data_IF_133298759087
#
_entry.id   IF_133298759087
#
_cell.length_a   1.000
_cell.length_b   1.000
_cell.length_c   1.000
_cell.angle_alpha   90.00
_cell.angle_beta   90.00
_cell.angle_gamma   90.00
#
_symmetry.space_group_name_H-M   'P 1'
#
loop_
_entity.id
_entity.type
_entity.pdbx_description
1 polymer ?
#
# COMPACT_ATOMS: atom_id res chain seq x y z
N UNK A 1 -81.07 1.29 -28.72
CA UNK A 1 -80.39 1.95 -27.62
C UNK A 1 -79.28 1.75 -27.23
N UNK A 2 -78.14 2.05 -26.71
CA UNK A 2 -76.95 1.69 -26.49
C UNK A 2 -76.30 1.99 -24.91
N UNK A 3 -75.28 1.21 -24.41
CA UNK A 3 -74.53 1.81 -23.62
C UNK A 3 -74.99 1.35 -22.03
N UNK A 4 -74.40 0.86 -21.04
CA UNK A 4 -73.11 0.57 -20.75
C UNK A 4 -72.39 -0.19 -19.82
N UNK A 5 -71.39 -1.14 -19.74
CA UNK A 5 -70.81 -1.70 -19.06
C UNK A 5 -69.77 -0.66 -18.39
N UNK A 6 -70.28 -1.13 -16.70
CA UNK A 6 -69.63 0.19 -15.83
C UNK A 6 -67.69 -1.06 -15.28
N UNK A 7 -67.18 -0.37 -16.59
CA UNK A 7 -65.59 -1.00 -15.91
C UNK A 7 -65.20 -0.37 -14.75
N UNK A 8 -65.23 -1.15 -13.68
CA UNK A 8 -64.42 -0.73 -12.84
C UNK A 8 -62.84 -0.84 -13.08
N UNK A 9 -62.25 0.37 -13.91
CA UNK A 9 -60.49 0.42 -13.44
C UNK A 9 -59.93 0.36 -12.02
N UNK A 10 -59.73 -0.43 -11.42
CA UNK A 10 -58.92 -0.58 -10.42
C UNK A 10 -57.51 -0.41 -10.84
N UNK A 11 -57.42 0.86 -10.44
CA UNK A 11 -55.34 1.70 -10.52
C UNK A 11 -54.52 0.77 -9.36
N UNK A 12 -54.90 -0.70 -9.97
CA UNK A 12 -53.49 -1.20 -9.06
C UNK A 12 -52.10 -0.47 -9.11
N UNK A 13 -51.93 0.12 -7.87
CA UNK A 13 -50.84 0.96 -7.92
C UNK A 13 -49.73 -0.28 -7.56
N UNK A 14 -49.07 -0.17 -9.20
CA UNK A 14 -47.53 -1.23 -8.56
C UNK A 14 -47.00 -0.30 -7.73
N UNK A 15 -46.75 -0.96 -6.63
CA UNK A 15 -45.77 -1.10 -5.79
C UNK A 15 -44.55 -1.54 -6.23
N UNK A 16 -44.32 -1.36 -7.49
CA UNK A 16 -42.90 -1.53 -7.66
C UNK A 16 -41.57 -0.44 -7.22
N UNK A 17 -41.29 -1.44 -6.63
CA UNK A 17 -40.31 -1.23 -4.89
C UNK A 17 -38.82 -0.84 -5.40
N UNK A 18 -38.68 -0.43 -6.76
CA UNK A 18 -37.44 0.09 -7.71
C UNK A 18 -37.59 0.85 -9.16
N UNK A 19 -38.65 2.04 -8.75
CA UNK A 19 -38.86 3.35 -9.56
C UNK A 19 -37.32 3.78 -9.42
N UNK A 20 -37.09 3.92 -10.85
CA UNK A 20 -36.05 4.42 -11.14
C UNK A 20 -35.82 6.19 -10.60
N UNK A 21 -36.77 6.60 -10.66
CA UNK A 21 -36.86 8.21 -9.71
C UNK A 21 -36.67 8.23 -8.56
N UNK A 22 -37.79 6.89 -7.95
CA UNK A 22 -37.47 7.20 -6.51
C UNK A 22 -36.33 6.80 -5.73
N UNK A 23 -35.72 6.44 -6.99
CA UNK A 23 -34.38 5.69 -6.57
C UNK A 23 -33.15 7.04 -6.00
N UNK A 24 -33.22 7.62 -7.20
CA UNK A 24 -32.15 8.96 -7.46
C UNK A 24 -32.34 9.96 -6.42
N UNK A 25 -34.07 10.06 -6.27
CA UNK A 25 -34.56 11.34 -5.21
C UNK A 25 -34.28 10.81 -3.62
N UNK A 26 -33.76 9.58 -3.72
CA UNK A 26 -33.22 8.98 -2.28
C UNK A 26 -31.83 9.57 -2.50
N UNK A 27 -30.96 8.90 -3.48
CA UNK A 27 -29.40 9.25 -3.46
C UNK A 27 -29.07 10.54 -3.58
N UNK A 28 -30.03 11.75 -3.72
CA UNK A 28 -29.99 13.18 -4.11
C UNK A 28 -29.57 13.46 -2.28
N UNK A 29 -31.08 13.02 -1.66
CA UNK A 29 -31.36 13.10 -0.30
C UNK A 29 -30.11 12.57 0.79
N UNK A 30 -29.60 11.88 0.36
CA UNK A 30 -28.46 11.33 1.06
C UNK A 30 -27.47 10.95 0.45
N UNK A 31 -26.87 11.93 -0.36
CA UNK A 31 -25.61 11.72 -1.51
C UNK A 31 -24.70 12.43 -0.24
N UNK A 32 -24.25 12.47 1.13
CA UNK A 32 -23.97 13.00 1.99
C UNK A 32 -23.05 11.26 2.17
N UNK A 33 -23.98 10.14 2.33
CA UNK A 33 -23.47 8.76 2.74
C UNK A 33 -22.91 8.22 1.55
N UNK A 34 -23.86 8.65 0.50
CA UNK A 34 -23.34 8.16 -0.64
C UNK A 34 -21.74 8.05 -0.97
N UNK A 35 -21.24 9.75 -0.57
CA UNK A 35 -19.86 10.27 -0.69
C UNK A 35 -19.13 9.35 0.34
N UNK A 36 -19.26 9.10 1.31
CA UNK A 36 -19.13 8.19 2.61
C UNK A 36 -18.71 6.66 2.24
N UNK A 37 -19.55 6.53 1.44
CA UNK A 37 -19.53 5.06 1.00
C UNK A 37 -18.47 4.70 0.02
N UNK A 38 -18.39 5.82 -0.95
CA UNK A 38 -17.16 5.77 -1.98
C UNK A 38 -16.09 5.57 -1.49
N UNK A 39 -15.96 6.84 -0.60
CA UNK A 39 -15.09 7.16 0.43
C UNK A 39 -14.09 6.28 0.90
N UNK A 40 -14.84 5.41 1.69
CA UNK A 40 -14.45 3.72 2.45
C UNK A 40 -14.34 2.79 0.90
N UNK A 41 -15.01 2.49 0.16
CA UNK A 41 -14.24 1.69 -0.84
C UNK A 41 -13.39 1.57 -1.56
N UNK A 42 -13.16 3.00 -1.69
CA UNK A 42 -12.36 4.15 -2.30
C UNK A 42 -10.93 3.51 -1.83
N UNK A 43 -11.03 3.70 -0.74
CA UNK A 43 -9.79 3.43 0.70
C UNK A 43 -9.64 2.26 0.82
N UNK A 44 -10.35 1.52 1.08
CA UNK A 44 -10.09 -0.29 0.95
C UNK A 44 -9.38 -0.55 -0.58
N UNK A 45 -9.80 -0.32 -1.70
CA UNK A 45 -9.39 -0.21 -2.74
C UNK A 45 -7.79 -0.26 -2.83
N UNK A 46 -7.85 1.30 -2.90
CA UNK A 46 -6.19 1.75 -2.48
C UNK A 46 -5.08 0.52 -1.89
N UNK A 47 -5.60 0.39 -0.35
CA UNK A 47 -5.05 -0.01 0.56
C UNK A 47 -4.82 -1.91 0.32
N UNK A 48 -6.30 -2.34 -0.57
CA UNK A 48 -5.53 -3.50 -1.38
C UNK A 48 -4.64 -3.59 -2.18
N UNK A 49 -4.61 -3.16 -3.37
CA UNK A 49 -3.41 -2.80 -4.15
C UNK A 49 -2.54 -2.41 -3.24
N UNK A 50 -2.01 -1.41 -2.35
CA UNK A 50 -1.23 -1.51 -1.42
C UNK A 50 -0.32 -2.19 -1.22
N UNK A 51 -1.23 -3.99 -0.51
CA UNK A 51 -1.12 -4.76 -0.02
C UNK A 51 -0.30 -6.15 -1.23
N UNK A 52 -1.04 -6.06 -2.19
CA UNK A 52 -1.05 -6.86 -3.46
C UNK A 52 0.61 -6.20 -4.38
N UNK A 53 1.04 -5.22 -4.08
CA UNK A 53 2.37 -4.70 -4.60
C UNK A 53 3.17 -5.14 -3.29
N UNK A 54 3.36 -4.74 -2.21
CA UNK A 54 3.82 -5.14 -1.14
C UNK A 54 4.24 -7.24 -1.54
N UNK A 55 3.22 -7.62 -1.62
CA UNK A 55 3.24 -9.05 -1.81
C UNK A 55 3.70 -9.82 -3.30
N UNK A 56 4.17 -8.94 -4.08
CA UNK A 56 4.67 -9.34 -5.36
C UNK A 56 6.13 -8.77 -5.11
N UNK A 57 6.61 -7.92 -4.14
CA UNK A 57 7.91 -7.26 -4.41
C UNK A 57 8.55 -8.68 -3.14
N UNK A 58 7.96 -8.87 -2.08
CA UNK A 58 8.25 -9.94 -0.70
C UNK A 58 8.65 -10.92 -1.85
N UNK A 59 7.45 -11.73 -2.77
CA UNK A 59 8.09 -12.81 -3.30
C UNK A 59 9.08 -12.89 -4.31
N UNK A 60 9.12 -12.04 -5.08
CA UNK A 60 9.90 -11.49 -6.09
C UNK A 60 11.19 -10.40 -6.14
N UNK A 61 11.92 -10.09 -4.71
CA UNK A 61 12.56 -9.28 -4.73
C UNK A 61 13.54 -8.83 -5.25
N UNK A 62 13.97 -7.50 -6.13
CA UNK A 62 14.52 -7.10 -7.30
C UNK A 62 15.72 -6.26 -6.29
N UNK A 63 16.60 -5.86 -7.09
CA UNK A 63 17.82 -5.09 -6.97
C UNK A 63 16.94 -3.54 -6.63
N UNK A 64 17.14 -2.24 -5.58
CA UNK A 64 16.84 -1.11 -5.40
C UNK A 64 14.92 -1.67 -4.51
N UNK A 65 14.48 -2.55 -4.40
CA UNK A 65 13.65 -2.41 -3.71
C UNK A 65 13.41 -1.83 -1.97
N UNK A 66 12.43 -1.36 -1.76
CA UNK A 66 12.53 -1.26 -0.36
C UNK A 66 11.44 -2.30 0.53
N UNK A 67 11.87 -2.17 1.55
CA UNK A 67 11.53 -3.18 2.74
C UNK A 67 11.44 -2.11 3.77
N UNK A 68 10.23 -2.56 4.67
CA UNK A 68 10.25 -1.46 5.66
C UNK A 68 9.59 -2.32 6.84
N UNK A 69 10.30 -2.43 8.06
CA UNK A 69 10.58 -3.40 8.89
C UNK A 69 10.63 -2.73 10.47
N UNK A 70 10.24 -3.88 11.43
CA UNK A 70 10.29 -3.70 13.19
C UNK A 70 11.85 -4.47 12.78
N UNK A 71 12.73 -3.41 12.79
CA UNK A 71 14.40 -4.16 13.14
C UNK A 71 14.97 -4.85 14.28
N UNK A 72 13.89 -4.44 15.49
CA UNK A 72 14.04 -4.89 16.97
C UNK A 72 13.89 -6.26 17.07
N UNK A 73 12.65 -6.69 16.48
CA UNK A 73 12.58 -8.18 16.35
C UNK A 73 13.88 -8.91 15.74
N UNK A 74 14.59 -8.33 14.27
CA UNK A 74 15.14 -9.23 13.70
C UNK A 74 16.34 -9.18 14.77
N UNK A 75 17.21 -7.39 15.65
CA UNK A 75 18.11 -7.83 16.64
C UNK A 75 17.78 -7.11 17.32
N UNK A 76 17.93 -7.65 18.47
CA UNK A 76 17.64 -7.58 19.96
C UNK A 76 18.56 -6.18 20.52
N UNK A 77 19.89 -6.25 19.68
CA UNK A 77 20.44 -5.33 20.89
C UNK A 77 20.98 -4.33 20.29
N UNK A 78 19.54 -3.98 18.90
CA UNK A 78 19.11 -2.57 18.92
C UNK A 78 18.43 -1.37 19.10
N UNK A 79 17.90 -0.17 19.20
CA UNK A 79 17.36 0.52 20.00
C UNK A 79 15.98 0.03 20.40
N UNK A 80 15.25 -0.34 20.92
CA UNK A 80 13.94 -0.89 21.15
C UNK A 80 12.62 0.40 21.23
N UNK A 81 13.18 1.92 20.93
CA UNK A 81 12.55 3.07 20.54
C UNK A 81 12.66 3.78 19.61
N UNK A 82 13.93 3.16 18.50
CA UNK A 82 13.81 3.47 16.88
C UNK A 82 14.03 2.45 16.00
N UNK A 83 13.00 1.64 16.06
CA UNK A 83 12.81 -0.24 15.75
C UNK A 83 12.35 -0.08 14.50
N UNK A 84 11.70 0.84 13.59
CA UNK A 84 11.16 0.86 12.76
C UNK A 84 12.09 1.24 11.21
N UNK A 85 12.88 0.70 10.04
CA UNK A 85 13.41 1.01 9.06
C UNK A 85 13.14 0.92 7.94
N UNK A 86 13.85 1.17 6.83
CA UNK A 86 13.99 1.05 5.86
C UNK A 86 15.21 0.04 5.54
N UNK A 87 14.62 -1.26 4.61
CA UNK A 87 16.20 -1.83 4.18
C UNK A 87 15.64 -1.70 2.50
N UNK A 88 17.19 -1.81 2.38
CA UNK A 88 16.95 -1.47 0.33
C UNK A 88 17.54 -2.37 0.29
N UNK A 89 17.24 -3.53 -1.10
CA UNK A 89 18.02 -4.19 -1.32
C UNK A 89 18.73 -3.81 -2.25
N UNK A 90 20.24 -4.53 -2.15
CA UNK A 90 21.57 -4.54 -2.78
C UNK A 90 21.74 -5.49 -3.87
N UNK A 91 21.29 -6.55 -3.60
CA UNK A 91 21.75 -7.40 -4.41
C UNK A 91 20.90 -8.67 -4.29
N UNK A 92 20.75 -9.32 -5.19
CA UNK A 92 19.40 -10.46 -4.95
C UNK A 92 20.23 -12.26 -5.75
N UNK A 93 20.63 -12.94 -4.65
CA UNK A 93 21.06 -14.43 -5.09
C UNK A 93 19.89 -15.21 -5.42
N UNK A 94 20.31 -16.47 -5.96
CA UNK A 94 19.22 -17.83 -6.02
C UNK A 94 18.94 -17.55 -4.82
N UNK A 95 19.27 -17.51 -3.74
CA UNK A 95 18.55 -18.05 -2.05
C UNK A 95 18.57 -16.62 -1.15
N UNK A 96 19.51 -16.06 -1.30
CA UNK A 96 19.87 -15.12 -0.37
C UNK A 96 19.07 -13.50 -0.89
N UNK A 97 19.28 -12.39 -0.39
CA UNK A 97 18.68 -11.32 -0.02
C UNK A 97 19.53 -10.58 0.29
N UNK A 98 20.71 -9.34 -0.28
CA UNK A 98 21.42 -8.63 0.63
C UNK A 98 20.93 -6.93 0.83
N UNK A 99 20.60 -6.74 1.82
CA UNK A 99 20.09 -5.54 2.42
C UNK A 99 21.21 -4.27 2.68
N UNK A 100 20.71 -2.93 2.69
CA UNK A 100 21.60 -1.51 2.90
C UNK A 100 20.61 -1.54 4.33
N UNK A 101 20.62 -1.57 5.29
CA UNK A 101 20.25 -0.74 6.80
C UNK A 101 20.13 0.68 6.87
N UNK A 102 18.82 1.23 6.64
CA UNK A 102 18.75 2.32 6.70
C UNK A 102 19.07 3.47 8.41
N UNK A 103 19.53 4.18 7.96
CA UNK A 103 20.00 4.62 9.77
C UNK A 103 19.05 5.50 9.91
N UNK A 104 17.83 6.12 9.53
CA UNK A 104 16.71 6.54 9.74
C UNK A 104 16.09 5.60 10.11
N UNK A 105 15.33 5.75 12.17
CA UNK A 105 14.59 5.09 12.36
C UNK A 105 13.34 5.44 12.76
N UNK A 106 12.30 5.17 12.83
CA UNK A 106 11.09 5.61 13.78
C UNK A 106 10.69 4.95 14.83
N UNK A 107 9.96 5.54 16.11
CA UNK A 107 9.13 4.98 16.80
C UNK A 107 8.36 4.07 16.55
N UNK A 108 7.10 4.41 15.55
CA UNK A 108 6.43 3.63 15.16
C UNK A 108 6.35 3.25 13.50
N UNK A 109 5.75 2.30 13.42
CA UNK A 109 5.23 2.00 11.41
C UNK A 109 4.64 3.19 10.98
N UNK A 110 5.67 4.09 10.31
CA UNK A 110 5.21 4.94 9.49
C UNK A 110 5.02 4.84 8.33
N UNK A 111 4.12 5.07 7.32
CA UNK A 111 4.21 4.97 5.69
C UNK A 111 5.75 4.77 5.06
N UNK A 112 5.39 4.43 3.84
CA UNK A 112 6.84 4.25 2.87
C UNK A 112 7.30 5.93 2.29
N UNK A 113 6.04 6.78 2.31
CA UNK A 113 6.51 8.05 1.59
C UNK A 113 7.07 8.60 3.20
N UNK A 114 7.21 8.60 4.08
CA UNK A 114 7.30 9.45 5.43
C UNK A 114 9.08 9.02 5.78
N UNK A 115 9.13 7.45 5.29
CA UNK A 115 10.56 7.06 5.58
C UNK A 115 11.61 7.59 4.80
N UNK A 116 10.45 7.87 3.49
CA UNK A 116 11.56 8.30 2.15
C UNK A 116 11.50 10.31 1.96
N UNK A 117 10.35 10.53 2.70
CA UNK A 117 10.46 12.35 3.03
C UNK A 117 11.90 12.63 3.94
N UNK A 118 12.41 13.60 3.03
CA UNK A 118 13.96 14.24 3.09
C UNK A 118 14.75 13.41 2.31
N UNK A 119 14.50 12.94 0.56
CA UNK A 119 15.76 12.46 -0.18
C UNK A 119 16.61 11.82 0.06
N UNK A 120 16.17 10.71 1.08
CA UNK A 120 17.02 9.47 1.35
C UNK A 120 18.56 9.00 0.49
N UNK A 121 18.02 9.46 -0.38
CA UNK A 121 19.42 9.04 -1.11
C UNK A 121 20.81 9.76 -0.93
N UNK A 122 20.25 11.19 -0.67
CA UNK A 122 20.93 12.64 -1.15
C UNK A 122 21.73 13.03 -0.02
N UNK A 123 21.47 12.08 1.59
CA UNK A 123 21.64 12.58 2.88
C UNK A 123 23.22 11.58 3.02
N UNK A 124 23.94 12.37 3.17
CA UNK A 124 25.02 11.54 3.72
C UNK A 124 24.68 10.66 5.09
N UNK A 125 25.38 9.13 4.68
CA UNK A 125 25.05 8.41 6.16
C UNK A 125 23.32 7.84 6.26
N UNK A 126 22.43 7.92 5.39
CA UNK A 126 21.76 7.89 5.74
C UNK A 126 21.47 6.15 5.56
N UNK A 127 22.09 5.12 4.97
CA UNK A 127 22.24 3.67 5.35
C UNK A 127 23.67 3.86 6.42
N UNK A 128 23.52 2.15 7.20
CA UNK A 128 24.69 2.10 7.80
C UNK A 128 25.66 1.33 6.97
N UNK A 129 26.98 1.34 7.67
CA UNK A 129 28.16 0.92 6.93
C UNK A 129 27.86 -0.79 6.84
N UNK A 130 27.14 -1.03 7.50
CA UNK A 130 26.82 -3.11 7.48
C UNK A 130 25.76 -3.33 6.71
N UNK A 131 25.84 -4.72 6.20
CA UNK A 131 24.43 -5.07 5.38
C UNK A 131 24.03 -6.15 5.96
N UNK A 132 22.53 -6.62 5.90
CA UNK A 132 21.72 -7.60 6.22
C UNK A 132 22.05 -8.43 5.11
N UNK A 133 22.31 -9.78 5.58
CA UNK A 133 21.67 -11.20 4.30
C UNK A 133 21.06 -11.63 4.95
N UNK A 134 19.47 -11.86 4.36
CA UNK A 134 18.76 -12.78 4.49
C UNK A 134 18.06 -13.71 3.19
N UNK A 135 17.59 -15.33 4.18
CA UNK A 135 16.59 -15.99 2.52
C UNK A 135 15.63 -15.46 2.32
N UNK A 136 15.32 -16.01 1.11
CA UNK A 136 14.07 -15.23 0.40
C UNK A 136 12.94 -15.85 1.38
N UNK A 137 13.03 -17.21 1.67
CA UNK A 137 12.22 -17.83 3.00
C UNK A 137 11.89 -16.90 3.99
N UNK A 138 13.14 -16.99 4.61
CA UNK A 138 13.32 -15.51 5.89
C UNK A 138 12.24 -14.55 5.47
N UNK A 139 12.30 -13.85 4.57
CA UNK A 139 12.17 -12.67 4.36
C UNK A 139 10.36 -12.95 4.09
N UNK A 140 9.92 -14.12 3.34
CA UNK A 140 8.38 -14.11 3.30
C UNK A 140 7.83 -14.29 4.54
N UNK A 141 8.56 -15.40 5.32
CA UNK A 141 8.07 -15.78 6.52
C UNK A 141 8.15 -14.25 7.97
N UNK A 142 9.13 -13.30 7.56
CA UNK A 142 9.12 -11.92 8.36
C UNK A 142 7.71 -11.10 7.63
N UNK A 143 7.71 -11.24 6.38
CA UNK A 143 6.16 -10.04 5.55
C UNK A 143 5.26 -10.92 6.70
N UNK A 144 4.63 -12.28 6.45
CA UNK A 144 3.98 -12.96 6.80
C UNK A 144 3.23 -12.80 8.34
N UNK A 145 4.22 -12.76 9.31
CA UNK A 145 4.51 -12.37 10.88
C UNK A 145 4.12 -11.07 10.96
N UNK A 146 3.94 -10.27 9.79
CA UNK A 146 4.19 -8.68 10.08
C UNK A 146 5.08 -7.58 10.04
N UNK A 147 6.14 -8.39 10.80
CA UNK A 147 7.75 -7.93 11.08
C UNK A 147 7.54 -7.15 9.68
N UNK A 148 7.89 -7.44 8.20
CA UNK A 148 7.91 -6.30 7.23
C UNK A 148 6.56 -6.32 6.96
N UNK A 149 6.57 -4.51 7.44
CA UNK A 149 4.60 -4.62 7.10
C UNK A 149 4.55 -3.56 5.67
N UNK A 150 5.41 -3.44 4.35
CA UNK A 150 5.11 -2.85 3.41
C UNK A 150 6.51 -3.07 2.83
N UNK A 151 6.39 -3.02 1.45
CA UNK A 151 7.31 -2.90 0.84
C UNK A 151 7.43 -2.38 -0.75
N UNK A 152 8.10 -1.53 -1.43
CA UNK A 152 8.35 -0.33 -2.05
C UNK A 152 9.06 -0.83 -3.25
N UNK A 153 8.66 -1.06 -4.65
CA UNK A 153 9.57 -0.70 -5.87
C UNK A 153 9.76 0.70 -6.46
N UNK A 154 10.86 1.40 -6.37
CA UNK A 154 11.09 2.63 -6.85
C UNK A 154 10.31 2.76 -8.37
N UNK A 155 9.83 3.53 -8.75
CA UNK A 155 9.56 3.82 -10.55
C UNK A 155 10.52 4.56 -10.88
N UNK A 156 11.80 4.61 -11.47
CA UNK A 156 12.91 5.32 -11.99
C UNK A 156 13.17 5.84 -10.30
N UNK A 157 13.30 6.85 -10.37
CA UNK A 157 14.32 7.21 -8.87
C UNK A 157 13.31 7.76 -7.85
N UNK A 158 11.93 7.19 -8.03
CA UNK A 158 10.80 7.44 -7.17
C UNK A 158 10.06 6.32 -6.30
N UNK A 159 9.84 6.97 -5.06
CA UNK A 159 8.88 6.40 -4.21
C UNK A 159 7.84 7.26 -3.95
N UNK A 160 6.26 7.45 -4.20
CA UNK A 160 5.72 7.86 -3.70
C UNK A 160 5.71 9.56 -3.73
N UNK A 161 6.32 9.57 -4.89
CA UNK A 161 6.80 11.48 -5.39
C UNK A 161 8.08 12.21 -5.03
N UNK A 162 8.60 10.80 -3.71
CA UNK A 162 10.09 11.03 -3.40
C UNK A 162 11.45 10.70 -4.37
N UNK A 163 12.77 11.14 -4.19
CA UNK A 163 13.70 10.91 -4.84
C UNK A 163 14.49 9.60 -3.89
N UNK A 164 14.53 8.31 -4.21
CA UNK A 164 15.39 7.81 -3.46
C UNK A 164 16.23 6.70 -3.96
N UNK A 165 16.48 7.03 -5.09
CA UNK A 165 18.02 6.70 -5.79
C UNK A 165 18.50 7.93 -6.43
N UNK A 166 19.81 7.71 -6.43
CA UNK A 166 20.44 8.78 -7.46
C UNK A 166 20.82 8.35 -8.59
N UNK A 167 20.76 9.23 -10.19
CA UNK A 167 21.16 8.96 -11.38
C UNK A 167 22.40 8.14 -11.08
N UNK A 168 23.59 8.21 -10.80
CA UNK A 168 24.30 7.45 -10.61
C UNK A 168 23.90 5.96 -10.87
N UNK A 169 23.40 5.42 -9.52
CA UNK A 169 23.10 4.05 -9.03
C UNK A 169 21.62 3.33 -10.55
N UNK A 170 21.35 4.45 -11.09
CA UNK A 170 20.17 4.07 -12.36
C UNK A 170 21.45 4.12 -14.01
N UNK A 171 22.64 4.24 -13.65
CA UNK A 171 23.59 4.21 -15.09
C UNK A 171 24.15 2.99 -14.89
N UNK A 172 24.72 2.51 -13.45
CA UNK A 172 25.18 1.24 -13.63
C UNK A 172 24.69 0.10 -14.03
N UNK A 173 23.13 0.43 -14.47
CA UNK A 173 22.69 -0.97 -14.76
C UNK A 173 22.65 -1.20 -16.91
N UNK A 174 23.28 -0.51 -17.64
CA UNK A 174 23.73 -0.14 -18.93
C UNK A 174 24.88 -0.77 -19.16
#
# INVERSE_FOLDING_TARGET
MRQGIIGYSNPAKTTGFLSLSAMGDWFIEHIEIVLVILCFFGYQYFEYQRQQNATAIVQNPQKYDFLFVDYFVLNKNSDPRHRYVPLKVLSVDQQNVTFKIGNIAHSTAVSPSQHMKFDSAMHRNFYRANTLSLSKDKIANLYNSGIIYDARRPRNIYIDGWVVLTLAELNTEK
#
